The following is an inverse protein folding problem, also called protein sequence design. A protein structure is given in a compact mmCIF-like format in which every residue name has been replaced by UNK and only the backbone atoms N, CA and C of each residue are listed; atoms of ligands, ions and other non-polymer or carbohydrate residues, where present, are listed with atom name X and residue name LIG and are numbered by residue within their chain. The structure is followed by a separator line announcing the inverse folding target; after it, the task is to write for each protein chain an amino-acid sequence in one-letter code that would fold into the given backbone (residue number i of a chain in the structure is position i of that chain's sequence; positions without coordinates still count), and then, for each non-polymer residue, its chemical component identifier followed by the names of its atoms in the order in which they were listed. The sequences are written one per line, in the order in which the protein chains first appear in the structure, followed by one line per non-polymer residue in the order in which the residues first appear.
data_IF_061738899373
#
_entry.id   IF_061738899373
#
_cell.length_a   1.000
_cell.length_b   1.000
_cell.length_c   1.000
_cell.angle_alpha   90.00
_cell.angle_beta   90.00
_cell.angle_gamma   90.00
#
_symmetry.space_group_name_H-M   'P 1'
#
loop_
_entity.id
_entity.type
_entity.pdbx_description
1 polymer ?
#
# COMPACT_ATOMS: atom_id res chain seq x y z
N UNK A 1 -15.06 16.74 -12.24
CA UNK A 1 -15.29 15.32 -11.94
C UNK A 1 -15.26 14.87 -10.56
N UNK A 2 -16.08 13.69 -9.96
CA UNK A 2 -16.26 13.40 -8.63
C UNK A 2 -15.96 12.10 -8.65
N UNK A 3 -15.57 11.77 -7.00
CA UNK A 3 -15.39 10.06 -7.09
C UNK A 3 -16.47 9.70 -6.49
N UNK A 4 -17.28 8.76 -7.19
CA UNK A 4 -18.42 8.15 -6.90
C UNK A 4 -18.62 6.77 -5.66
N UNK A 5 -17.26 5.72 -6.07
CA UNK A 5 -17.32 4.72 -5.13
C UNK A 5 -15.96 4.47 -5.37
N UNK A 6 -14.72 3.80 -4.53
CA UNK A 6 -14.02 3.29 -4.27
C UNK A 6 -13.83 1.59 -4.46
N UNK A 7 -12.52 0.95 -5.25
CA UNK A 7 -12.94 0.04 -5.27
C UNK A 7 -11.17 -0.84 -4.68
N UNK A 8 -11.28 -1.75 -3.96
CA UNK A 8 -10.08 -2.58 -3.39
C UNK A 8 -10.11 -3.89 -4.34
N UNK A 9 -9.08 -4.13 -4.83
CA UNK A 9 -8.26 -5.45 -5.35
C UNK A 9 -6.66 -5.75 -5.03
N UNK A 10 -7.09 -7.18 -4.11
CA UNK A 10 -5.83 -7.93 -3.87
C UNK A 10 -5.14 -8.39 -5.10
N UNK A 11 -3.86 -8.16 -4.77
CA UNK A 11 -2.96 -8.29 -5.89
C UNK A 11 -1.51 -8.72 -5.85
N UNK A 12 -0.91 -9.22 -6.33
CA UNK A 12 0.72 -9.66 -5.85
C UNK A 12 1.68 -9.27 -6.26
N UNK A 13 2.82 -9.11 -5.49
CA UNK A 13 3.75 -8.11 -5.70
C UNK A 13 4.64 -8.78 -7.21
N UNK A 14 5.73 -7.96 -7.48
CA UNK A 14 6.38 -8.70 -8.65
C UNK A 14 7.62 -9.57 -7.47
N UNK A 15 7.92 -9.73 -6.87
CA UNK A 15 8.82 -10.19 -6.14
C UNK A 15 8.50 -10.62 -4.62
N UNK A 16 9.28 -10.73 -3.68
CA UNK A 16 9.72 -11.37 -2.42
C UNK A 16 9.62 -10.36 -1.44
N UNK A 17 8.47 -10.37 -0.36
CA UNK A 17 9.59 -9.70 1.12
C UNK A 17 10.46 -10.37 1.98
N UNK A 18 11.14 -9.83 2.06
CA UNK A 18 12.26 -10.61 2.87
C UNK A 18 12.72 -10.12 4.23
N UNK A 19 13.07 -10.52 5.09
CA UNK A 19 13.53 -10.15 6.28
C UNK A 19 15.24 -10.13 5.91
N UNK A 20 15.30 -8.73 6.12
CA UNK A 20 16.76 -8.44 5.96
C UNK A 20 17.69 -8.66 6.85
N UNK A 21 17.04 -8.75 7.69
CA UNK A 21 17.99 -9.00 9.75
C UNK A 21 18.60 -10.62 9.75
N UNK A 22 17.42 -11.29 9.25
CA UNK A 22 17.63 -12.75 9.20
C UNK A 22 18.58 -12.94 8.43
N UNK A 23 18.61 -12.47 6.92
CA UNK A 23 19.65 -12.54 5.80
C UNK A 23 21.08 -12.10 6.06
N UNK A 24 21.51 -10.94 6.79
CA UNK A 24 22.32 -10.49 7.54
C UNK A 24 23.17 -11.08 8.63
N UNK A 25 22.08 -11.82 9.26
CA UNK A 25 22.38 -12.97 10.57
C UNK A 25 23.09 -14.13 9.64
N UNK A 26 22.91 -13.91 8.21
CA UNK A 26 23.54 -15.27 8.03
C UNK A 26 22.38 -16.21 7.75
N UNK A 27 21.42 -16.44 7.71
CA UNK A 27 20.65 -17.17 6.98
C UNK A 27 21.03 -18.07 5.86
N UNK A 28 21.05 -19.76 6.07
CA UNK A 28 20.92 -19.71 4.99
C UNK A 28 20.26 -19.99 3.50
N UNK A 29 20.70 -20.42 2.70
CA UNK A 29 19.54 -20.46 1.66
C UNK A 29 19.30 -21.92 0.74
N UNK A 30 18.18 -22.84 0.69
CA UNK A 30 17.71 -23.88 0.62
C UNK A 30 17.04 -23.52 -1.31
N UNK A 31 17.73 -23.58 -2.16
CA UNK A 31 17.68 -23.29 -3.51
C UNK A 31 17.15 -21.33 -3.59
N UNK A 32 15.76 -21.62 -3.58
CA UNK A 32 14.84 -20.34 -3.84
C UNK A 32 14.93 -19.35 -2.45
N UNK A 33 14.61 -20.41 -1.56
CA UNK A 33 13.88 -19.88 0.10
C UNK A 33 15.54 -19.87 0.98
N UNK A 34 15.13 -19.48 2.24
CA UNK A 34 16.08 -18.82 3.19
C UNK A 34 15.53 -20.30 4.08
N UNK A 35 16.21 -20.61 4.96
CA UNK A 35 16.38 -21.93 5.94
C UNK A 35 16.20 -20.83 7.34
N UNK A 36 15.04 -21.39 8.31
CA UNK A 36 15.95 -20.73 10.06
C UNK A 36 14.29 -19.87 9.79
N UNK A 37 14.21 -19.00 11.11
CA UNK A 37 13.24 -18.20 11.92
C UNK A 37 13.52 -16.97 11.32
N UNK A 38 12.38 -16.33 10.59
CA UNK A 38 12.14 -14.77 10.91
C UNK A 38 12.27 -14.22 11.78
N UNK A 39 12.95 -12.90 12.12
CA UNK A 39 13.47 -11.88 12.88
C UNK A 39 12.31 -10.58 13.01
N UNK A 40 12.46 -10.30 11.49
CA UNK A 40 11.02 -9.39 11.52
C UNK A 40 10.03 -9.64 12.14
N UNK A 41 9.26 -8.75 12.56
CA UNK A 41 8.06 -8.87 13.13
C UNK A 41 6.99 -9.00 12.01
N UNK A 42 6.09 -9.66 12.15
CA UNK A 42 4.99 -10.39 11.15
C UNK A 42 5.37 -11.15 10.01
N UNK A 43 6.84 -11.45 9.73
CA UNK A 43 6.98 -12.49 8.78
C UNK A 43 7.39 -14.10 9.64
N UNK A 44 6.53 -14.79 8.65
CA UNK A 44 5.81 -16.40 8.70
C UNK A 44 7.20 -17.21 7.80
N UNK A 45 8.12 -16.37 7.77
CA UNK A 45 9.28 -16.94 6.77
C UNK A 45 10.35 -16.05 6.60
N UNK A 46 11.41 -16.39 6.24
CA UNK A 46 12.36 -15.04 6.30
C UNK A 46 12.51 -14.92 4.82
N UNK A 47 11.72 -15.55 4.02
CA UNK A 47 10.96 -15.09 2.13
C UNK A 47 9.48 -15.29 2.70
N UNK A 48 8.89 -14.30 2.06
CA UNK A 48 7.33 -14.67 1.94
C UNK A 48 7.16 -13.76 0.54
N UNK A 49 6.11 -14.29 -0.05
CA UNK A 49 5.77 -14.08 -1.44
C UNK A 49 4.80 -12.22 -0.95
N UNK A 50 5.46 -11.23 -1.65
CA UNK A 50 4.85 -10.07 -1.68
C UNK A 50 3.76 -9.69 -2.48
N UNK A 51 2.73 -9.03 -1.95
CA UNK A 51 1.47 -8.82 -1.96
C UNK A 51 1.51 -7.09 -2.32
N UNK A 52 -0.04 -7.01 -2.97
CA UNK A 52 -0.09 -5.65 -3.45
C UNK A 52 -1.91 -5.33 -2.92
N UNK A 53 -2.53 -4.38 -2.97
CA UNK A 53 -3.36 -3.83 -2.83
C UNK A 53 -4.03 -2.69 -3.98
N UNK A 54 -4.75 -2.67 -5.00
CA UNK A 54 -4.91 -1.74 -6.36
C UNK A 54 -6.12 -0.83 -5.65
N UNK A 55 -6.03 0.00 -5.63
CA UNK A 55 -7.23 1.08 -5.66
C UNK A 55 -7.75 1.72 -6.72
N UNK A 56 -9.11 1.56 -6.50
CA UNK A 56 -9.99 2.00 -8.01
C UNK A 56 -10.69 3.00 -7.79
N UNK A 57 -10.60 4.11 -8.00
CA UNK A 57 -11.52 4.80 -8.58
C UNK A 57 -12.62 5.03 -9.51
N UNK A 58 -14.11 4.98 -8.94
CA UNK A 58 -15.06 5.10 -9.82
C UNK A 58 -15.75 6.49 -9.92
N UNK A 59 -15.57 7.31 -11.13
CA UNK A 59 -15.70 8.29 -11.28
C UNK A 59 -16.72 8.66 -12.03
N UNK A 60 -17.72 9.99 -11.54
CA UNK A 60 -18.77 10.22 -12.08
C UNK A 60 -19.27 9.64 -13.34
N UNK A 61 -18.26 9.86 -14.34
CA UNK A 61 -18.36 9.16 -15.80
C UNK A 61 -18.51 8.23 -15.94
N UNK A 62 -17.79 7.25 -15.27
CA UNK A 62 -17.97 5.70 -15.12
C UNK A 62 -17.38 5.22 -15.31
N UNK A 63 -15.50 5.96 -15.53
CA UNK A 63 -14.19 5.44 -15.57
C UNK A 63 -14.20 5.14 -14.29
N UNK A 64 -12.95 3.93 -14.50
CA UNK A 64 -12.36 3.73 -13.33
C UNK A 64 -10.80 4.06 -13.15
N UNK A 65 -10.27 4.51 -12.07
CA UNK A 65 -8.97 4.51 -12.63
C UNK A 65 -8.24 4.16 -11.35
N UNK A 66 -6.74 3.53 -11.46
CA UNK A 66 -6.13 2.80 -10.79
C UNK A 66 -5.00 3.50 -9.93
N UNK A 67 -4.39 3.00 -9.10
CA UNK A 67 -3.14 3.26 -8.63
C UNK A 67 -2.96 1.95 -7.40
N UNK A 68 -1.63 1.57 -7.45
CA UNK A 68 -1.46 0.40 -6.85
C UNK A 68 -0.68 0.36 -5.50
N UNK A 69 -1.24 0.45 -3.75
CA UNK A 69 -0.28 0.26 -3.09
C UNK A 69 0.32 -1.22 -2.64
N UNK A 70 1.81 -1.08 -2.60
CA UNK A 70 2.52 -2.06 -2.27
C UNK A 70 3.78 -1.10 -1.57
N UNK A 71 4.90 -2.36 -0.72
CA UNK A 71 5.75 -2.02 -0.07
C UNK A 71 6.75 -2.29 -0.66
N UNK A 72 8.44 -2.07 -0.31
CA UNK A 72 9.39 -2.89 -0.94
C UNK A 72 10.04 -3.98 -0.20
N UNK A 73 10.53 -4.77 -1.00
CA UNK A 73 11.69 -5.96 -0.71
C UNK A 73 11.75 -6.62 0.99
N UNK A 74 12.85 -5.58 1.43
CA UNK A 74 13.06 -5.50 2.83
C UNK A 74 12.03 -4.64 3.73
N UNK A 75 10.68 -5.32 3.66
CA UNK A 75 9.29 -4.27 4.24
C UNK A 75 9.89 -4.68 6.18
N UNK A 76 9.80 -3.55 6.61
CA UNK A 76 10.21 -3.57 8.56
C UNK A 76 11.21 -3.70 8.69
N UNK A 77 12.54 -2.95 7.78
CA UNK A 77 13.85 -2.74 7.73
C UNK A 77 14.07 -1.60 7.90
N UNK A 78 15.27 -1.37 8.57
CA UNK A 78 15.66 0.07 8.93
C UNK A 78 14.57 1.64 9.21
N UNK A 79 13.80 1.19 9.91
CA UNK A 79 12.65 2.48 9.92
C UNK A 79 11.99 2.50 8.84
N UNK A 80 11.68 1.63 7.90
CA UNK A 80 10.60 1.79 6.90
C UNK A 80 9.21 1.11 8.36
N UNK A 81 8.39 1.32 7.45
CA UNK A 81 7.09 1.00 7.92
C UNK A 81 7.11 -0.79 8.15
N UNK A 82 5.93 -1.16 9.10
CA UNK A 82 5.81 -2.29 8.90
C UNK A 82 5.82 -3.60 8.03
N UNK A 83 5.93 -4.74 7.73
CA UNK A 83 5.75 -5.89 6.68
C UNK A 83 3.71 -4.84 6.14
N UNK A 84 4.21 -5.15 5.17
CA UNK A 84 2.53 -4.77 3.59
C UNK A 84 1.93 -5.84 4.20
N UNK A 85 0.55 -6.17 5.05
CA UNK A 85 -0.69 -6.83 5.42
C UNK A 85 -1.44 -6.49 4.75
N UNK A 86 -1.73 -6.70 3.40
CA UNK A 86 -2.83 -7.16 2.44
C UNK A 86 -4.27 -6.40 3.34
N UNK A 87 -4.40 -8.01 4.24
CA UNK A 87 -5.86 -7.39 5.27
C UNK A 87 -5.59 -6.11 6.23
N UNK A 88 -4.47 -5.98 6.65
CA UNK A 88 -4.78 -4.82 7.60
C UNK A 88 -4.68 -3.35 6.82
N UNK A 89 -3.83 -3.39 5.97
CA UNK A 89 -4.14 -2.00 4.95
C UNK A 89 -5.40 -2.20 3.85
N UNK A 90 -6.07 -3.60 3.64
CA UNK A 90 -7.15 -3.19 3.37
C UNK A 90 -8.58 -2.74 4.36
N UNK A 91 -8.23 -3.16 5.58
CA UNK A 91 -9.28 -2.87 6.87
C UNK A 91 -8.85 -0.87 7.00
N UNK A 92 -7.46 -0.87 7.04
CA UNK A 92 -7.29 0.75 7.22
C UNK A 92 -7.66 1.78 6.29
N UNK A 93 -7.66 1.35 4.63
CA UNK A 93 -8.22 1.93 4.09
C UNK A 93 -9.45 1.80 3.52
N UNK A 94 -10.49 0.98 3.71
CA UNK A 94 -11.76 1.03 4.04
C UNK A 94 -12.36 2.18 4.84
N UNK A 95 -11.58 1.81 6.08
CA UNK A 95 -12.52 2.39 7.45
C UNK A 95 -11.80 4.20 6.91
N UNK A 96 -10.79 4.49 6.80
CA UNK A 96 -10.28 5.89 6.95
C UNK A 96 -10.24 6.93 5.89
N UNK A 97 -9.43 5.58 4.97
CA UNK A 97 -8.90 6.55 3.33
C UNK A 97 -10.29 6.75 2.59
N UNK A 98 -11.00 5.43 2.56
CA UNK A 98 -12.33 5.66 1.53
C UNK A 98 -13.21 6.83 2.08
N UNK A 99 -13.51 7.06 2.90
CA UNK A 99 -14.19 8.08 3.30
C UNK A 99 -13.78 9.86 2.99
N UNK A 100 -12.72 9.81 2.86
CA UNK A 100 -11.82 10.77 3.04
C UNK A 100 -11.63 10.97 1.16
N UNK A 101 -12.02 9.77 0.19
CA UNK A 101 -11.21 10.06 -0.78
C UNK A 101 -12.86 10.54 -1.84
N UNK A 102 -13.84 9.91 -0.94
CA UNK A 102 -15.51 10.62 -1.09
C UNK A 102 -15.51 11.85 -1.44
N UNK A 103 -14.79 12.73 -0.70
CA UNK A 103 -15.02 13.77 0.52
C UNK A 103 -13.78 15.05 -0.61
N UNK A 104 -13.40 14.71 -1.85
CA UNK A 104 -12.57 15.36 -2.17
C UNK A 104 -12.33 15.97 -3.53
N UNK A 105 -12.03 16.83 -3.74
CA UNK A 105 -11.93 17.05 -5.30
C UNK A 105 -10.55 16.84 -6.05
N UNK A 106 -11.01 15.89 -6.88
CA UNK A 106 -9.80 15.00 -8.05
C UNK A 106 -9.47 16.51 -8.87
N UNK A 107 -9.78 17.29 -9.40
CA UNK A 107 -9.00 18.74 -9.77
C UNK A 107 -8.08 19.65 -9.44
N UNK A 108 -8.10 19.12 -8.13
CA UNK A 108 -7.00 19.79 -7.29
C UNK A 108 -5.92 18.41 -6.78
N UNK A 109 -5.23 18.02 -7.58
CA UNK A 109 -4.78 16.95 -7.27
C UNK A 109 -3.63 16.90 -5.86
N UNK A 110 -2.74 18.24 -5.67
CA UNK A 110 -2.22 18.71 -4.44
C UNK A 110 -3.01 18.92 -3.59
N UNK A 111 -4.17 19.51 -3.33
CA UNK A 111 -5.05 19.49 -1.96
C UNK A 111 -5.83 18.13 -1.48
N UNK A 112 -6.39 17.35 -2.75
CA UNK A 112 -7.02 16.09 -2.29
C UNK A 112 -6.17 15.10 -1.90
N UNK A 113 -4.60 14.95 -2.38
CA UNK A 113 -4.07 14.53 -1.28
C UNK A 113 -3.55 14.66 -0.48
N UNK A 114 -3.32 16.05 -0.11
CA UNK A 114 -3.25 16.25 1.27
C UNK A 114 -4.24 16.27 2.34
N UNK A 115 -5.95 16.48 1.91
CA UNK A 115 -6.38 15.74 2.82
C UNK A 115 -6.87 14.24 2.91
N UNK A 116 -6.20 13.97 2.02
CA UNK A 116 -6.69 12.23 2.43
C UNK A 116 -5.47 11.63 2.88
N UNK A 117 -4.64 12.25 3.08
CA UNK A 117 -3.18 11.52 3.72
C UNK A 117 -3.01 12.61 5.17
N UNK A 118 -4.16 12.97 5.52
CA UNK A 118 -4.22 13.46 6.93
C UNK A 118 -3.68 12.56 8.25
N UNK A 119 -2.66 12.84 8.93
CA UNK A 119 -2.20 11.69 10.20
C UNK A 119 -3.46 11.14 10.94
N UNK A 120 -3.67 10.07 11.16
CA UNK A 120 -4.62 9.33 12.05
C UNK A 120 -3.77 9.38 13.46
N UNK A 121 -4.72 9.80 14.56
CA UNK A 121 -4.09 9.60 15.63
C UNK A 121 -2.42 10.26 15.75
N UNK A 122 -2.25 11.43 15.28
CA UNK A 122 -0.87 11.70 14.84
C UNK A 122 0.18 11.20 14.20
N UNK A 123 0.01 9.99 13.63
CA UNK A 123 0.59 9.43 12.89
C UNK A 123 0.36 9.20 11.67
N UNK A 124 1.26 9.08 10.86
CA UNK A 124 1.23 9.08 9.20
C UNK A 124 0.62 7.57 8.91
N UNK A 125 -0.19 7.98 7.43
CA UNK A 125 -1.10 6.99 7.10
C UNK A 125 0.48 5.84 6.74
N UNK A 126 0.49 4.66 6.88
CA UNK A 126 1.40 4.05 6.05
C UNK A 126 1.98 4.50 4.77
N UNK A 127 2.98 4.45 4.44
CA UNK A 127 3.31 4.98 3.09
C UNK A 127 2.79 4.23 2.02
N UNK A 128 2.56 2.98 1.86
CA UNK A 128 2.01 2.18 0.74
C UNK A 128 0.82 2.73 0.11
N UNK A 129 -0.03 3.02 1.29
CA UNK A 129 -1.89 3.78 1.12
C UNK A 129 -1.13 4.95 0.53
N UNK A 130 -0.64 5.71 0.88
CA UNK A 130 0.03 6.96 0.20
C UNK A 130 0.89 7.19 -1.18
N UNK A 131 1.48 6.34 -1.20
CA UNK A 131 2.25 5.48 -2.42
C UNK A 131 1.01 5.11 -3.58
N UNK A 132 0.31 4.20 -3.05
CA UNK A 132 -0.80 3.58 -4.00
C UNK A 132 -2.53 4.79 -4.29
N UNK A 133 -2.87 5.59 -3.36
CA UNK A 133 -3.80 6.27 -3.38
C UNK A 133 -3.36 7.69 -3.81
N UNK A 134 -1.87 8.55 -3.67
CA UNK A 134 -1.33 9.23 -4.68
C UNK A 134 -1.64 8.77 -6.27
N UNK A 135 -1.49 8.06 -7.03
CA UNK A 135 -1.48 7.64 -8.17
C UNK A 135 -2.43 7.56 -8.64
N UNK A 136 -3.47 6.99 -7.99
CA UNK A 136 -5.07 6.88 -8.29
C UNK A 136 -5.67 8.17 -8.68
N UNK A 137 -5.16 9.52 -7.52
CA UNK A 137 -5.76 10.59 -7.49
C UNK A 137 -5.14 11.40 -8.57
N UNK A 138 -3.83 11.02 -8.97
CA UNK A 138 -3.01 11.55 -10.12
C UNK A 138 -3.53 11.44 -11.69
N UNK A 139 -4.38 9.63 -11.51
CA UNK A 139 -4.54 9.41 -12.57
C UNK A 139 -5.81 10.18 -12.82
N UNK A 140 -6.85 9.80 -11.26
CA UNK A 140 -8.09 11.04 -11.84
C UNK A 140 -7.95 12.49 -12.30
N UNK A 141 -7.30 12.97 -11.90
CA UNK A 141 -6.99 14.29 -12.28
C UNK A 141 -6.58 14.44 -13.24
N UNK A 142 -5.93 13.78 -14.10
CA UNK A 142 -5.26 13.65 -15.45
C UNK A 142 -6.96 13.13 -16.87
N UNK A 143 -7.91 12.36 -16.15
CA UNK A 143 -8.86 12.27 -16.94
C UNK A 143 -9.60 13.26 -16.88
N UNK A 144 -9.37 14.31 -16.64
CA UNK A 144 -10.27 15.09 -16.02
C UNK A 144 -10.83 16.19 -17.47
#
# INVERSE_FOLDING_TARGET
MQIKDVLLAPGNGAFFYDDQGAIRAGAPQDGFVYSGEATAIGFTSIRVPASSLSIGLALTDGAVVWGDMMSVQYSGAGGRDPLFESAQISELTSRIVVPRLLNVDVSRYLDACAKVFEPLQHQRLPLAIEYGVSQALLRASAHL
#
